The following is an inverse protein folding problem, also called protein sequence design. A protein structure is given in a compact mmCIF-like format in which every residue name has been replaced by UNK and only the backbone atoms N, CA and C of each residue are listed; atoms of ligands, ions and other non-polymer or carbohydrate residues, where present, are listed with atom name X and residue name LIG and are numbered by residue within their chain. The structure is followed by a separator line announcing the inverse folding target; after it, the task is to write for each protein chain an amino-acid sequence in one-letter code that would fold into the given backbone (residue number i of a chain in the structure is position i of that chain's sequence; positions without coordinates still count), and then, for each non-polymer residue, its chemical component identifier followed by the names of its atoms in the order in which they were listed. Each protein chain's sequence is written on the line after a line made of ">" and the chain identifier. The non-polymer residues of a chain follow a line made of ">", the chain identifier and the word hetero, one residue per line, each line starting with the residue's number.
data_IF_907856393938
#
_entry.id   IF_907856393938
#
_cell.length_a   1.000
_cell.length_b   1.000
_cell.length_c   1.000
_cell.angle_alpha   90.00
_cell.angle_beta   90.00
_cell.angle_gamma   90.00
#
_symmetry.space_group_name_H-M   'P 1'
#
loop_
_entity.id
_entity.type
_entity.pdbx_description
1 polymer ?
#
# COMPACT_ATOMS: atom_id res chain seq x y z
N UNK A 1 -17.02 -3.49 67.76
CA UNK A 1 -16.72 -2.21 66.89
C UNK A 1 -16.53 -1.93 65.29
N UNK A 2 -17.79 -1.14 64.53
CA UNK A 2 -17.73 -1.19 63.44
C UNK A 2 -17.09 -0.46 62.70
N UNK A 3 -16.40 -0.10 62.21
CA UNK A 3 -16.30 0.45 60.35
C UNK A 3 -15.55 2.00 60.21
N UNK A 4 -14.67 1.43 60.00
CA UNK A 4 -13.68 2.60 59.90
C UNK A 4 -14.02 2.91 57.95
N UNK A 5 -14.50 4.14 57.55
CA UNK A 5 -14.49 4.63 56.44
C UNK A 5 -13.59 4.08 54.90
N UNK A 6 -13.88 3.50 54.11
CA UNK A 6 -13.30 3.80 52.68
C UNK A 6 -14.33 4.21 51.68
N UNK A 7 -13.99 5.36 51.36
CA UNK A 7 -14.95 6.47 50.53
C UNK A 7 -14.32 6.06 49.10
N UNK A 8 -15.34 5.12 48.30
CA UNK A 8 -15.33 5.01 46.90
C UNK A 8 -15.29 5.94 46.28
N UNK A 9 -14.21 6.48 45.99
CA UNK A 9 -13.44 7.59 44.84
C UNK A 9 -14.34 6.82 43.77
N UNK A 10 -15.17 7.75 42.37
CA UNK A 10 -15.31 6.58 41.17
C UNK A 10 -13.72 6.90 41.05
N UNK A 11 -13.55 5.63 40.26
CA UNK A 11 -12.46 5.35 38.88
C UNK A 11 -12.33 6.29 37.81
N UNK A 12 -11.55 7.49 38.01
CA UNK A 12 -11.10 8.73 37.23
C UNK A 12 -11.01 8.26 35.96
N UNK A 13 -12.11 8.26 35.17
CA UNK A 13 -12.15 8.45 33.50
C UNK A 13 -11.77 9.01 33.17
N UNK A 14 -10.20 9.72 33.53
CA UNK A 14 -9.23 10.49 32.59
C UNK A 14 -8.80 10.03 32.03
N UNK A 15 -9.10 9.95 30.68
CA UNK A 15 -8.63 9.89 29.05
C UNK A 15 -6.74 10.27 29.55
N UNK A 16 -6.10 8.92 29.68
CA UNK A 16 -4.89 9.52 29.37
C UNK A 16 -4.16 10.31 28.22
N UNK A 17 -4.11 11.32 28.50
CA UNK A 17 -3.56 12.07 26.90
C UNK A 17 -2.60 11.85 26.74
N UNK A 18 -1.70 12.08 28.07
CA UNK A 18 -0.25 11.57 27.64
C UNK A 18 0.00 10.22 26.78
N UNK A 19 -0.53 8.83 27.04
CA UNK A 19 -0.76 7.57 26.63
C UNK A 19 -1.84 7.64 25.10
N UNK A 20 -2.21 8.61 25.17
CA UNK A 20 -2.73 9.30 23.78
C UNK A 20 -1.90 10.32 22.56
N UNK A 21 -1.15 10.85 23.47
CA UNK A 21 -0.49 11.51 22.38
C UNK A 21 1.04 10.38 22.17
N UNK A 22 1.13 10.10 22.62
CA UNK A 22 2.40 8.73 22.82
C UNK A 22 2.20 7.45 21.38
N UNK A 23 0.89 7.33 21.57
CA UNK A 23 0.32 6.45 20.32
C UNK A 23 -0.07 6.93 19.15
N UNK A 24 -0.28 8.61 19.08
CA UNK A 24 -0.55 9.64 18.05
C UNK A 24 1.27 9.38 17.51
N UNK A 25 2.33 9.95 18.31
CA UNK A 25 3.69 9.54 17.78
C UNK A 25 4.27 8.38 17.44
N UNK A 26 3.48 6.91 17.98
CA UNK A 26 4.15 5.56 17.46
C UNK A 26 3.11 5.48 16.23
N UNK A 27 1.61 6.31 15.62
CA UNK A 27 1.47 6.20 14.11
C UNK A 27 2.69 6.70 13.28
N UNK A 28 3.11 6.06 12.29
CA UNK A 28 4.05 6.17 11.49
C UNK A 28 3.75 7.06 10.81
N UNK A 29 3.83 8.65 10.70
CA UNK A 29 3.08 9.89 10.25
C UNK A 29 3.76 9.70 8.94
N UNK A 30 5.16 8.92 8.76
CA UNK A 30 5.38 9.07 7.62
C UNK A 30 4.53 8.13 6.15
N UNK A 31 3.29 7.35 6.77
CA UNK A 31 2.20 6.35 6.30
C UNK A 31 1.40 7.55 5.56
N UNK A 32 0.77 8.79 6.90
CA UNK A 32 0.03 9.72 6.62
C UNK A 32 0.54 10.55 5.39
N UNK A 33 1.67 10.85 5.43
CA UNK A 33 1.87 11.89 4.32
C UNK A 33 3.03 10.97 2.74
N UNK A 34 2.75 9.66 2.45
CA UNK A 34 3.47 8.81 2.06
C UNK A 34 1.94 9.46 0.28
N UNK A 35 2.98 9.66 -0.58
CA UNK A 35 2.13 9.86 -1.86
C UNK A 35 1.45 8.64 -2.21
N UNK A 36 0.65 8.76 -3.49
CA UNK A 36 0.13 7.29 -4.14
C UNK A 36 1.29 6.33 -4.41
N UNK A 37 2.51 6.84 -5.07
CA UNK A 37 3.15 6.22 -6.05
C UNK A 37 3.38 5.05 -4.37
N UNK A 38 4.38 5.84 -3.72
CA UNK A 38 5.45 5.58 -2.61
C UNK A 38 4.08 4.58 -1.86
N UNK A 39 3.07 4.82 -1.39
CA UNK A 39 2.16 3.73 -1.29
C UNK A 39 1.87 2.63 -1.78
N UNK A 40 1.52 2.58 -2.85
CA UNK A 40 1.71 1.59 -3.98
C UNK A 40 2.90 0.62 -3.83
N UNK A 41 3.73 1.10 -4.20
CA UNK A 41 5.69 0.55 -3.85
C UNK A 41 5.39 0.31 -2.14
N UNK A 42 5.17 0.71 -1.49
CA UNK A 42 4.86 -0.14 0.00
C UNK A 42 4.41 -1.70 0.14
N UNK A 43 3.09 -1.18 -0.57
CA UNK A 43 2.04 -2.36 -0.78
C UNK A 43 2.83 -3.59 -1.59
N UNK A 44 3.44 -3.08 -2.79
CA UNK A 44 4.19 -4.16 -3.77
C UNK A 44 6.27 -4.33 -3.31
N UNK A 45 6.24 -3.86 -1.71
CA UNK A 45 7.24 -3.96 -1.20
C UNK A 45 8.75 -3.43 -1.85
N UNK A 46 8.78 -2.84 -2.42
CA UNK A 46 9.74 -1.92 -2.99
C UNK A 46 10.09 -1.06 -1.84
N UNK A 47 11.23 -0.92 -1.08
CA UNK A 47 12.13 -0.24 -0.01
C UNK A 47 13.52 0.42 -0.91
N UNK A 48 13.67 1.35 -0.63
CA UNK A 48 15.33 1.64 -1.43
C UNK A 48 16.35 1.47 -0.89
N UNK A 49 16.43 0.55 -0.32
CA UNK A 49 17.70 -0.07 1.13
C UNK A 49 18.21 -1.47 0.78
N UNK A 50 19.35 -1.81 0.52
CA UNK A 50 20.17 -3.12 0.66
C UNK A 50 20.08 -3.61 2.01
N UNK A 51 18.51 -3.16 2.67
CA UNK A 51 18.59 -3.91 4.12
C UNK A 51 16.96 -4.86 4.14
N UNK A 52 17.48 -6.00 3.49
CA UNK A 52 16.76 -7.38 3.41
C UNK A 52 15.73 -7.38 4.94
N UNK A 53 15.24 -6.56 4.99
CA UNK A 53 13.25 -6.72 5.82
C UNK A 53 12.77 -7.09 4.76
N UNK A 54 13.00 -8.38 4.18
CA UNK A 54 11.65 -8.74 3.50
C UNK A 54 10.50 -9.40 4.15
N UNK A 55 9.82 -8.45 4.75
CA UNK A 55 8.56 -9.00 5.10
C UNK A 55 7.70 -9.84 3.86
N UNK A 56 7.64 -10.47 3.61
CA UNK A 56 6.72 -11.63 2.43
C UNK A 56 5.61 -11.58 3.00
N UNK A 57 5.24 -10.99 3.99
CA UNK A 57 3.79 -10.25 4.51
C UNK A 57 2.90 -8.92 4.17
N UNK A 58 3.48 -8.74 2.49
CA UNK A 58 2.32 -7.80 2.28
C UNK A 58 1.25 -9.20 1.93
N UNK A 59 0.66 -8.44 3.29
CA UNK A 59 -0.67 -9.56 3.01
C UNK A 59 -1.44 -9.39 1.73
N UNK A 60 -1.58 -10.42 0.99
CA UNK A 60 -1.50 -10.78 -0.75
C UNK A 60 -3.09 -9.86 -1.06
N UNK A 61 -3.93 -9.54 -0.35
CA UNK A 61 -4.99 -8.15 -0.64
C UNK A 61 -4.30 -6.71 -0.69
N UNK A 62 -3.39 -6.68 -0.47
CA UNK A 62 -2.07 -5.04 -0.65
C UNK A 62 -1.87 -5.43 -2.29
N UNK A 63 -1.19 -6.28 -2.27
CA UNK A 63 -0.74 -6.55 -3.38
C UNK A 63 -1.55 -6.28 -4.49
N UNK A 64 -2.54 -7.44 -4.41
CA UNK A 64 -3.72 -7.25 -5.18
C UNK A 64 -4.55 -5.57 -5.13
N UNK A 65 -4.65 -4.92 -4.26
CA UNK A 65 -5.11 -3.81 -4.17
C UNK A 65 -3.91 -2.56 -4.63
N UNK A 66 -2.37 -3.08 -4.53
CA UNK A 66 -1.55 -1.87 -5.53
C UNK A 66 -1.78 -2.24 -7.50
N UNK A 67 -1.91 -3.36 -7.88
CA UNK A 67 -2.41 -4.08 -9.09
C UNK A 67 -3.81 -2.99 -9.26
N UNK A 68 -4.90 -3.51 -8.66
CA UNK A 68 -5.93 -2.84 -8.96
C UNK A 68 -6.14 -1.32 -9.35
N UNK A 69 -5.30 -0.76 -8.47
CA UNK A 69 -5.31 0.77 -8.63
C UNK A 69 -4.43 1.51 -9.83
N UNK A 70 -3.52 0.42 -10.10
CA UNK A 70 -2.60 0.44 -11.16
C UNK A 70 -3.13 1.58 -12.19
N UNK A 71 -4.11 1.06 -13.17
CA UNK A 71 -4.77 2.30 -14.24
C UNK A 71 -5.20 4.00 -13.49
N UNK A 72 -5.39 3.52 -12.54
CA UNK A 72 -6.00 4.97 -12.27
C UNK A 72 -4.76 5.67 -11.63
N UNK A 73 -3.44 5.17 -11.07
CA UNK A 73 -2.40 5.90 -10.75
C UNK A 73 -1.55 5.82 -11.85
N UNK A 74 -1.98 5.46 -13.30
CA UNK A 74 -1.05 6.01 -14.35
C UNK A 74 -2.04 7.18 -14.79
N UNK A 75 -3.24 7.50 -14.57
CA UNK A 75 -3.75 8.59 -15.22
C UNK A 75 -4.00 10.01 -13.83
N UNK A 76 -3.56 9.86 -13.04
CA UNK A 76 -3.36 10.55 -12.06
C UNK A 76 -1.68 11.60 -11.74
N UNK A 77 -0.72 10.21 -11.82
CA UNK A 77 0.86 10.24 -11.47
C UNK A 77 1.15 10.11 -12.44
N UNK A 78 1.12 10.02 -13.61
CA UNK A 78 1.38 9.76 -14.74
C UNK A 78 2.58 9.05 -15.57
N UNK A 79 3.67 9.65 -15.97
CA UNK A 79 4.80 8.88 -16.23
C UNK A 79 5.85 8.28 -15.25
N UNK A 80 5.87 8.64 -13.75
CA UNK A 80 6.61 8.53 -12.48
C UNK A 80 5.49 7.49 -11.96
N UNK A 81 4.90 7.12 -12.02
CA UNK A 81 3.90 5.76 -12.30
C UNK A 81 4.31 4.69 -12.70
N UNK A 82 4.40 4.92 -14.01
CA UNK A 82 5.20 4.13 -15.21
C UNK A 82 6.34 3.36 -14.57
N UNK A 83 7.25 4.57 -14.39
CA UNK A 83 8.72 3.99 -14.53
C UNK A 83 8.91 3.80 -12.93
N UNK A 84 8.39 3.78 -12.27
CA UNK A 84 8.39 3.37 -10.35
C UNK A 84 7.66 2.24 -10.13
N UNK A 85 6.11 1.93 -10.54
CA UNK A 85 5.14 1.22 -9.95
C UNK A 85 4.81 0.13 -11.15
N UNK A 86 5.27 0.10 -12.48
CA UNK A 86 4.92 -0.56 -13.32
C UNK A 86 5.99 -1.48 -13.12
N UNK A 87 7.54 -1.43 -13.06
CA UNK A 87 8.43 -2.60 -13.08
C UNK A 87 8.17 -3.49 -11.70
N UNK A 88 7.70 -2.53 -10.33
CA UNK A 88 7.30 -3.09 -8.95
C UNK A 88 6.57 -4.35 -9.50
N UNK A 89 5.08 -3.75 -10.36
CA UNK A 89 4.02 -5.13 -10.12
C UNK A 89 4.74 -6.22 -10.90
N UNK A 90 5.76 -6.07 -12.05
CA UNK A 90 6.42 -7.10 -12.73
C UNK A 90 7.10 -7.81 -11.78
N UNK A 91 7.57 -7.15 -10.52
CA UNK A 91 8.88 -8.18 -10.12
C UNK A 91 8.13 -9.01 -9.07
N UNK A 92 7.13 -8.28 -8.68
CA UNK A 92 6.23 -9.39 -7.86
C UNK A 92 5.48 -9.85 -8.85
N UNK A 93 5.02 -10.00 -9.76
CA UNK A 93 4.26 -11.14 -10.44
C UNK A 93 5.33 -12.42 -10.92
N UNK A 94 6.80 -11.68 -10.99
CA UNK A 94 8.13 -12.97 -11.35
C UNK A 94 8.23 -13.44 -9.79
N UNK A 95 7.99 -13.02 -8.72
CA UNK A 95 8.73 -13.92 -7.17
C UNK A 95 7.45 -14.77 -7.28
N UNK A 96 6.50 -14.03 -7.52
CA UNK A 96 5.02 -15.11 -6.91
C UNK A 96 4.38 -15.56 -8.31
N UNK A 97 5.37 -16.77 -8.71
CA UNK A 97 4.66 -17.15 -9.95
C UNK A 97 3.69 -18.01 -9.86
N UNK A 98 3.45 -18.51 -8.84
CA UNK A 98 2.04 -19.79 -8.25
C UNK A 98 1.50 -19.13 -7.91
N UNK A 99 1.04 -17.77 -7.42
CA UNK A 99 -0.23 -17.15 -7.03
C UNK A 99 -0.72 -16.66 -8.55
N UNK A 100 -2.13 -17.82 -8.52
CA UNK A 100 -2.96 -17.70 -9.60
C UNK A 100 -3.58 -15.85 -9.38
N UNK A 101 -4.14 -15.83 -8.52
CA UNK A 101 -5.26 -14.56 -8.06
C UNK A 101 -4.42 -13.56 -8.15
N UNK A 102 -3.02 -13.39 -7.83
CA UNK A 102 -2.16 -11.82 -8.36
C UNK A 102 -1.88 -12.36 -9.75
N UNK A 103 -1.89 -13.15 -10.48
CA UNK A 103 -1.97 -13.22 -12.15
C UNK A 103 -3.12 -12.48 -12.67
N UNK A 104 -4.49 -13.33 -12.19
CA UNK A 104 -5.10 -12.74 -12.60
C UNK A 104 -5.56 -11.48 -12.38
N UNK A 105 -5.55 -10.99 -11.75
CA UNK A 105 -5.46 -9.53 -10.97
C UNK A 105 -5.21 -8.68 -12.04
N UNK A 106 -3.32 -9.01 -11.99
CA UNK A 106 -2.66 -8.45 -13.14
C UNK A 106 -2.80 -8.21 -14.97
N UNK A 107 -3.47 -9.66 -14.96
CA UNK A 107 -4.11 -9.65 -16.37
C UNK A 107 -5.16 -8.71 -16.65
N UNK A 108 -6.22 -8.72 -16.09
CA UNK A 108 -7.44 -8.24 -15.99
C UNK A 108 -7.39 -6.94 -16.14
N UNK A 109 -6.30 -5.95 -14.58
CA UNK A 109 -5.80 -4.10 -15.30
C UNK A 109 -4.85 -3.97 -16.57
N UNK A 110 -4.10 -4.86 -16.86
CA UNK A 110 -3.22 -4.73 -17.97
C UNK A 110 -3.87 -4.71 -19.13
N UNK A 111 -5.04 -5.58 -19.21
CA UNK A 111 -5.81 -5.61 -20.47
C UNK A 111 -6.72 -4.09 -20.09
N UNK A 112 -7.12 -3.58 -19.35
CA UNK A 112 -7.85 -2.61 -18.93
C UNK A 112 -6.92 -1.46 -19.37
N UNK A 113 -5.76 -1.37 -19.12
CA UNK A 113 -4.71 0.12 -18.88
C UNK A 113 -4.52 -0.41 -20.82
N UNK A 114 -4.61 -1.24 -21.56
CA UNK A 114 -4.67 -1.49 -22.89
C UNK A 114 -5.54 -1.02 -24.01
N UNK A 115 -6.60 -1.34 -23.13
CA UNK A 115 -7.98 -0.71 -23.91
C UNK A 115 -8.46 0.87 -23.35
N UNK A 116 -7.49 1.06 -22.48
CA UNK A 116 -7.68 3.17 -22.29
C UNK A 116 -6.97 3.47 -23.43
N UNK A 117 -7.12 3.82 -24.85
CA UNK A 117 -6.43 5.25 -26.13
C UNK A 117 -6.81 6.32 -25.44
N UNK A 118 -6.87 6.89 -24.47
CA UNK A 118 -6.41 7.96 -23.58
C UNK A 118 -5.18 8.05 -23.28
N UNK A 119 -4.82 6.59 -22.38
CA UNK A 119 -3.85 6.06 -21.63
C UNK A 119 -2.53 6.16 -22.71
N UNK A 120 -3.06 4.91 -23.52
CA UNK A 120 -2.11 4.63 -24.74
C UNK A 120 -1.73 5.58 -25.32
N UNK A 121 -2.76 6.56 -25.70
CA UNK A 121 -2.08 7.95 -27.10
C UNK A 121 -0.75 9.08 -25.78
N UNK A 122 -1.10 8.68 -24.61
CA UNK A 122 -0.07 9.90 -23.93
C UNK A 122 1.01 9.15 -23.42
N UNK A 123 1.14 7.73 -23.03
CA UNK A 123 2.13 6.87 -23.10
C UNK A 123 2.20 5.70 -23.91
N UNK A 124 2.61 5.73 -25.50
CA UNK A 124 2.48 5.06 -26.03
C UNK A 124 3.62 3.46 -25.49
N UNK A 125 4.74 3.33 -24.80
CA UNK A 125 5.58 2.77 -24.53
C UNK A 125 4.73 1.70 -23.18
N UNK A 126 3.66 2.42 -22.92
CA UNK A 126 3.05 0.94 -21.48
C UNK A 126 2.65 0.10 -22.47
N UNK A 127 2.02 0.09 -23.39
CA UNK A 127 1.69 -1.31 -23.91
C UNK A 127 3.05 -2.31 -24.17
N UNK A 128 4.47 -1.71 -24.29
CA UNK A 128 5.43 -2.63 -24.32
C UNK A 128 5.64 -3.21 -23.14
N UNK A 129 5.44 -2.76 -21.96
CA UNK A 129 5.69 -3.20 -20.44
C UNK A 129 4.09 -4.16 -20.34
N UNK A 130 3.10 -4.22 -20.82
CA UNK A 130 2.16 -4.73 -19.89
C UNK A 130 1.36 -5.86 -20.90
N UNK A 131 2.07 -6.37 -22.02
CA UNK A 131 1.96 -6.83 -23.04
C UNK A 131 2.59 -8.24 -22.87
N UNK A 132 2.36 -9.17 -22.32
CA UNK A 132 2.89 -10.84 -21.79
C UNK A 132 2.84 -11.64 -22.86
#
# INVERSE_FOLDING_TARGET
>A
MVDANLEDSPVSNGLDWDKLFKMAEDLDLDEVTRGPIENALVHLVITPSNFIFFSSEGKEVHKLSAIRNLGELFQSEGEDAIQRVLPAVQRALLEERSNLDLHCEAAIVFKGIIQNDKLCSRFPYVFLFVSF
#
